data_IF_764068033687
#
_entry.id   IF_764068033687
#
_cell.length_a   1.000
_cell.length_b   1.000
_cell.length_c   1.000
_cell.angle_alpha   90.00
_cell.angle_beta   90.00
_cell.angle_gamma   90.00
#
_symmetry.space_group_name_H-M   'P 1'
#
loop_
_entity.id
_entity.type
_entity.pdbx_description
1 polymer ?
#
# COMPACT_ATOMS: atom_id res chain seq x y z
N UNK A 1 -3.03 11.96 0.43
CA UNK A 1 -2.84 10.75 1.26
C UNK A 1 -2.40 9.51 0.49
N UNK A 2 -2.09 8.17 1.11
CA UNK A 2 -1.49 7.20 0.31
C UNK A 2 -2.25 5.79 0.41
N UNK A 3 -2.60 5.21 -0.30
CA UNK A 3 -3.55 4.31 -0.27
C UNK A 3 -2.78 2.59 -0.32
N UNK A 4 -3.22 2.14 0.80
CA UNK A 4 -2.10 0.83 0.66
C UNK A 4 -3.29 -0.39 0.20
N UNK A 5 -3.41 -0.91 -0.93
CA UNK A 5 -4.55 -2.08 -1.23
C UNK A 5 -3.91 -3.17 -2.06
N UNK A 6 -4.47 -3.87 -2.10
CA UNK A 6 -4.21 -5.98 -2.33
C UNK A 6 -4.98 -6.54 -2.02
N UNK A 7 -4.73 -7.88 -2.46
CA UNK A 7 -5.49 -9.16 -1.59
C UNK A 7 -5.28 -9.52 -0.21
N UNK A 8 -6.19 -9.86 0.63
CA UNK A 8 -6.02 -10.85 2.00
C UNK A 8 -4.97 -11.60 2.23
N UNK A 9 -3.68 -11.39 3.08
CA UNK A 9 -2.72 -12.28 2.92
C UNK A 9 -1.45 -11.56 2.39
N UNK A 10 -1.39 -10.60 1.36
CA UNK A 10 -0.30 -10.11 0.78
C UNK A 10 0.85 -9.74 1.45
N UNK A 11 0.68 -9.21 2.87
CA UNK A 11 1.89 -8.63 3.65
C UNK A 11 1.38 -7.18 4.31
N UNK A 12 0.32 -6.73 3.92
CA UNK A 12 0.27 -5.03 3.67
C UNK A 12 0.23 -4.33 5.41
N UNK A 13 -0.45 -5.57 6.05
CA UNK A 13 0.04 -4.72 7.55
C UNK A 13 0.88 -5.07 7.98
N UNK A 14 2.11 -6.11 7.70
CA UNK A 14 3.42 -5.83 8.17
C UNK A 14 4.03 -4.62 7.26
N UNK A 15 4.46 -4.76 6.11
CA UNK A 15 4.60 -3.45 5.62
C UNK A 15 4.50 -2.21 6.25
N UNK A 16 3.50 -1.58 6.66
CA UNK A 16 2.79 -0.70 7.57
C UNK A 16 3.41 -0.66 8.85
N UNK A 17 3.66 -2.10 9.75
CA UNK A 17 4.18 -2.10 11.12
C UNK A 17 5.63 -1.81 10.76
N UNK A 18 6.70 -2.20 9.83
CA UNK A 18 7.81 -2.24 9.42
C UNK A 18 8.20 -0.67 9.07
N UNK A 19 7.41 -0.46 8.43
CA UNK A 19 7.37 1.64 7.81
C UNK A 19 7.39 2.01 9.59
N UNK A 20 6.44 2.21 10.53
CA UNK A 20 6.62 2.79 11.61
C UNK A 20 7.88 2.73 12.38
N UNK A 21 8.33 1.29 12.03
CA UNK A 21 9.33 0.66 12.89
C UNK A 21 10.94 1.88 12.27
N UNK A 22 11.20 2.07 11.04
CA UNK A 22 12.02 2.35 10.51
C UNK A 22 11.95 4.22 10.32
N UNK A 23 10.60 4.73 10.70
CA UNK A 23 10.08 5.91 10.39
C UNK A 23 10.44 6.68 11.99
N UNK A 24 11.21 7.38 12.22
CA UNK A 24 11.37 8.17 13.74
C UNK A 24 9.83 8.32 14.24
N UNK A 25 9.48 7.93 15.29
CA UNK A 25 8.24 8.12 15.98
C UNK A 25 8.07 9.48 16.94
N UNK A 26 7.49 10.40 16.15
CA UNK A 26 7.64 12.02 16.72
C UNK A 26 6.67 11.92 17.71
N UNK A 27 6.87 11.28 18.74
CA UNK A 27 6.81 11.27 20.14
C UNK A 27 7.28 12.78 20.77
N UNK A 28 6.72 14.02 21.06
CA UNK A 28 7.51 14.98 20.88
C UNK A 28 8.62 15.22 22.05
N UNK A 29 9.42 16.62 22.07
CA UNK A 29 10.12 17.16 22.68
C UNK A 29 11.54 16.86 22.01
N UNK A 30 12.10 17.22 21.51
CA UNK A 30 13.24 18.22 21.10
C UNK A 30 13.18 18.47 19.77
N UNK A 31 13.30 20.12 19.84
CA UNK A 31 13.59 21.25 18.58
C UNK A 31 15.26 20.95 19.02
N UNK A 32 15.38 20.04 17.51
CA UNK A 32 16.82 20.11 16.45
C UNK A 32 15.95 20.60 15.31
N UNK A 33 16.35 21.48 14.41
CA UNK A 33 15.66 21.65 13.31
C UNK A 33 15.94 20.60 12.29
N UNK A 34 15.02 19.66 12.08
CA UNK A 34 15.96 18.76 10.75
C UNK A 34 14.27 18.90 9.83
N UNK A 35 14.65 20.13 8.89
CA UNK A 35 14.39 20.41 7.81
C UNK A 35 13.47 19.38 6.68
N UNK A 36 12.10 19.02 7.30
CA UNK A 36 11.08 18.24 6.76
C UNK A 36 11.09 17.01 5.95
N UNK A 37 11.27 15.84 6.88
CA UNK A 37 10.34 14.59 6.01
C UNK A 37 9.02 15.18 6.23
N UNK A 38 8.31 14.94 5.00
CA UNK A 38 6.90 15.40 4.58
C UNK A 38 5.90 13.92 6.04
N UNK A 39 4.95 14.19 6.06
CA UNK A 39 4.07 13.59 7.10
C UNK A 39 3.75 12.97 5.45
N UNK A 40 3.69 11.69 5.65
CA UNK A 40 2.70 11.00 5.17
C UNK A 40 1.55 9.93 5.74
N UNK A 41 0.32 10.36 5.48
CA UNK A 41 -0.23 9.27 5.48
C UNK A 41 -0.82 8.04 4.78
N UNK A 42 -0.70 6.73 5.56
CA UNK A 42 -1.07 5.24 4.34
C UNK A 42 -2.35 5.28 5.54
N UNK A 43 -2.98 4.90 4.19
CA UNK A 43 -4.50 3.95 4.29
C UNK A 43 -4.24 2.47 3.75
N UNK A 44 -4.46 2.16 4.74
CA UNK A 44 -4.54 0.22 4.35
C UNK A 44 -6.28 -0.16 4.61
N UNK A 45 -6.49 -0.76 3.53
CA UNK A 45 -7.30 -1.40 3.19
C UNK A 45 -7.25 -3.12 2.70
N UNK A 46 -8.24 -3.97 3.52
CA UNK A 46 -7.97 -5.22 3.50
C UNK A 46 -8.60 -5.81 2.15
N UNK A 47 -8.10 -6.93 1.41
CA UNK A 47 -8.76 -7.45 0.16
C UNK A 47 -10.13 -7.63 0.18
N UNK A 48 -10.69 -8.25 1.37
CA UNK A 48 -12.05 -8.68 1.66
C UNK A 48 -13.02 -7.28 1.73
N UNK A 49 -12.44 -5.85 1.81
CA UNK A 49 -13.09 -4.57 1.50
C UNK A 49 -13.17 -4.03 0.06
N UNK A 50 -12.44 -5.10 -0.94
CA UNK A 50 -12.81 -4.68 -2.66
C UNK A 50 -13.21 -3.84 -3.31
N UNK A 51 -14.87 -4.59 -3.06
CA UNK A 51 -16.14 -3.71 -3.97
C UNK A 51 -16.26 -2.52 -2.95
N UNK A 52 -15.65 -1.63 -1.61
CA UNK A 52 -15.55 -0.33 -1.35
C UNK A 52 -14.51 0.58 -1.66
N UNK A 53 -13.52 0.22 -1.91
CA UNK A 53 -12.06 0.59 -2.16
C UNK A 53 -12.37 2.00 -2.42
N UNK A 54 -13.50 2.19 -4.10
CA UNK A 54 -13.72 3.32 -4.31
C UNK A 54 -14.18 4.73 -3.28
N UNK A 55 -14.80 4.22 -2.32
CA UNK A 55 -14.67 5.31 -1.52
C UNK A 55 -13.98 5.95 -0.99
N UNK A 56 -12.38 5.56 -0.96
CA UNK A 56 -11.37 6.34 -0.74
C UNK A 56 -10.91 6.77 -1.62
N UNK A 57 -10.89 6.79 -2.80
CA UNK A 57 -9.67 7.56 -4.02
C UNK A 57 -9.73 8.66 -4.41
N UNK A 58 -10.94 9.29 -3.64
CA UNK A 58 -10.92 10.81 -3.51
C UNK A 58 -10.26 11.63 -3.27
N UNK A 59 -9.30 11.30 -2.32
CA UNK A 59 -8.22 11.91 -2.02
C UNK A 59 -6.55 11.57 -1.89
N UNK A 60 -6.48 10.34 -2.75
CA UNK A 60 -5.28 9.47 -3.59
C UNK A 60 -4.17 10.12 -3.63
N UNK A 61 -3.02 10.68 -3.29
CA UNK A 61 -2.23 10.78 -4.59
C UNK A 61 -0.68 9.75 -4.47
N UNK A 62 -1.22 8.98 -4.03
CA UNK A 62 0.21 7.55 -4.03
C UNK A 62 -0.59 6.13 -4.12
N UNK A 63 -0.41 5.33 -5.01
CA UNK A 63 -1.33 4.12 -4.65
C UNK A 63 -0.33 3.27 -4.61
N UNK A 64 -0.31 2.35 -3.50
CA UNK A 64 0.83 1.42 -2.78
C UNK A 64 -0.22 -0.10 -3.31
N UNK A 65 0.28 -0.67 -4.47
CA UNK A 65 -0.26 -1.74 -4.87
C UNK A 65 0.28 -3.28 -4.04
N UNK A 66 0.05 -4.09 -3.09
CA UNK A 66 0.59 -5.17 -2.99
C UNK A 66 0.12 -6.26 -3.29
N UNK A 67 1.48 -7.23 -3.62
CA UNK A 67 0.97 -8.58 -4.46
C UNK A 67 1.56 -9.99 -3.87
N UNK A 68 0.96 -10.97 -3.77
CA UNK A 68 1.71 -11.69 -3.58
C UNK A 68 2.75 -12.95 -4.86
N UNK A 69 3.81 -12.39 -4.73
CA UNK A 69 4.52 -13.11 -5.96
C UNK A 69 4.72 -14.85 -5.62
N UNK A 70 4.48 -15.42 -4.69
CA UNK A 70 5.19 -16.67 -4.22
C UNK A 70 3.40 -17.74 -4.90
N UNK A 71 2.38 -16.93 -4.94
CA UNK A 71 1.14 -17.51 -5.00
C UNK A 71 0.76 -16.87 -6.78
N UNK A 72 0.74 -17.63 -7.52
CA UNK A 72 0.52 -17.43 -8.42
C UNK A 72 -1.22 -17.54 -9.39
N UNK A 73 -2.02 -18.26 -8.47
CA UNK A 73 -3.33 -17.76 -8.60
C UNK A 73 -3.87 -16.83 -7.53
N UNK A 74 -3.44 -16.42 -6.99
CA UNK A 74 -3.66 -15.37 -6.22
C UNK A 74 -2.96 -13.90 -7.20
N UNK A 75 -2.08 -13.95 -7.67
CA UNK A 75 -1.24 -12.93 -8.44
C UNK A 75 -2.67 -12.48 -9.75
N UNK A 76 -2.84 -13.40 -10.50
CA UNK A 76 -3.54 -13.38 -11.85
C UNK A 76 -4.83 -12.79 -11.33
N UNK A 77 -5.77 -12.47 -9.94
CA UNK A 77 -6.51 -12.28 -9.40
C UNK A 77 -6.66 -10.67 -9.02
N UNK A 78 -5.09 -10.38 -8.21
CA UNK A 78 -4.72 -9.57 -8.02
C UNK A 78 -4.67 -8.46 -9.41
N UNK A 79 -4.16 -9.07 -10.20
CA UNK A 79 -3.81 -8.07 -12.03
C UNK A 79 -5.62 -7.64 -12.31
N UNK A 80 -6.30 -8.29 -12.30
CA UNK A 80 -7.81 -7.96 -12.40
C UNK A 80 -7.77 -6.52 -11.26
N UNK A 81 -7.71 -7.21 -9.91
CA UNK A 81 -8.18 -5.96 -9.34
C UNK A 81 -7.56 -4.38 -9.80
N UNK A 82 -6.00 -4.94 -9.89
CA UNK A 82 -5.23 -3.93 -10.18
C UNK A 82 -5.59 -3.11 -11.41
N UNK A 83 -5.77 -3.57 -12.52
CA UNK A 83 -6.37 -3.01 -13.55
C UNK A 83 -7.66 -2.16 -13.21
N UNK A 84 -8.41 -2.70 -12.56
CA UNK A 84 -9.54 -1.93 -11.26
C UNK A 84 -9.62 -0.99 -11.38
N UNK A 85 -8.07 -0.78 -10.54
CA UNK A 85 -7.69 0.85 -9.42
C UNK A 85 -6.87 1.67 -10.58
N UNK A 86 -6.33 0.76 -11.91
CA UNK A 86 -5.76 1.47 -12.82
C UNK A 86 -6.71 2.53 -13.39
N UNK A 87 -8.18 1.78 -13.82
CA UNK A 87 -8.48 2.79 -14.66
C UNK A 87 -9.65 3.35 -14.36
N UNK A 88 -9.61 3.57 -12.51
CA UNK A 88 -10.72 4.39 -12.07
C UNK A 88 -10.01 6.30 -12.49
N UNK A 89 -10.98 7.01 -12.42
CA UNK A 89 -10.50 8.02 -13.12
C UNK A 89 -9.99 8.89 -11.82
N UNK A 90 -10.70 8.88 -10.72
CA UNK A 90 -10.28 9.31 -9.22
C UNK A 90 -8.64 8.92 -8.72
N UNK A 91 -8.07 7.94 -9.33
CA UNK A 91 -6.85 7.45 -9.64
C UNK A 91 -5.77 8.19 -10.74
N UNK A 92 -5.92 8.69 -11.67
CA UNK A 92 -5.40 8.70 -13.07
C UNK A 92 -4.36 9.83 -12.51
N UNK A 93 -4.21 10.48 -11.38
CA UNK A 93 -2.93 11.25 -11.34
C UNK A 93 -2.41 11.08 -10.25
N UNK A 94 -2.44 9.99 -9.83
CA UNK A 94 -1.72 9.28 -8.43
C UNK A 94 -0.75 8.56 -9.20
N UNK A 95 0.83 8.82 -8.31
CA UNK A 95 1.48 7.69 -8.13
C UNK A 95 1.57 6.56 -7.82
N UNK A 96 1.41 5.42 -8.61
CA UNK A 96 1.43 3.87 -8.76
C UNK A 96 2.42 3.28 -8.37
N UNK A 97 2.85 2.44 -7.47
CA UNK A 97 3.68 2.05 -6.88
C UNK A 97 3.25 0.31 -6.30
N UNK A 98 3.73 -0.62 -7.66
CA UNK A 98 3.41 -2.06 -7.50
C UNK A 98 4.41 -2.97 -6.60
N UNK A 99 4.23 -3.49 -5.55
CA UNK A 99 4.81 -4.13 -4.75
C UNK A 99 5.06 -5.75 -4.69
N UNK A 100 5.67 -6.65 -5.30
CA UNK A 100 5.80 -7.95 -5.52
C UNK A 100 6.64 -8.51 -3.85
N UNK A 101 5.67 -8.65 -2.85
CA UNK A 101 5.98 -9.52 -1.56
C UNK A 101 6.43 -10.92 -1.71
N UNK A 102 7.15 -11.05 -1.16
CA UNK A 102 7.36 -13.14 -0.53
C UNK A 102 8.00 -13.47 -2.01
N UNK A 103 8.46 -12.94 -2.64
CA UNK A 103 9.66 -13.31 -4.07
C UNK A 103 10.75 -14.38 -3.64
N UNK A 104 11.28 -14.33 -2.57
CA UNK A 104 11.82 -15.11 -2.00
C UNK A 104 10.95 -16.25 -1.17
N UNK A 105 10.66 -17.69 -1.72
CA UNK A 105 9.56 -18.71 -1.36
C UNK A 105 10.96 -19.18 -0.87
N UNK A 106 10.94 -19.97 0.57
CA UNK A 106 11.94 -20.93 1.02
C UNK A 106 12.07 -22.21 -0.01
N UNK A 107 13.59 -22.22 -0.65
CA UNK A 107 13.44 -23.30 -1.08
C UNK A 107 13.66 -24.45 0.11
N UNK A 108 12.88 -25.32 0.49
CA UNK A 108 12.37 -26.41 1.38
C UNK A 108 11.33 -27.06 1.07
#
# INVERSE_FOLDING_TARGET
MCLLLGATGVGKTLLVKRLQNILPHYVGTNLTDIVAHRKITIRELGGCMSPIWASYYGNCHSLLFMMDASNPTQLSASCMQLLGLLSAEELSKASVLILFNKMYGSRG
#
